data_IF_732367100059
#
_entry.id   IF_732367100059
#
_cell.length_a   1.000
_cell.length_b   1.000
_cell.length_c   1.000
_cell.angle_alpha   90.00
_cell.angle_beta   90.00
_cell.angle_gamma   90.00
#
_symmetry.space_group_name_H-M   'P 1'
#
loop_
_entity.id
_entity.type
_entity.pdbx_description
1 polymer ?
#
# COMPACT_ATOMS: atom_id res chain seq x y z
N UNK A 1 -26.46 8.15 -0.68
CA UNK A 1 -26.35 6.75 -1.19
C UNK A 1 -25.37 5.85 -0.33
N UNK A 2 -26.06 4.90 0.52
CA UNK A 2 -25.16 4.27 1.39
C UNK A 2 -24.31 2.98 0.87
N UNK A 3 -23.34 3.33 -0.09
CA UNK A 3 -22.00 2.43 -0.63
C UNK A 3 -22.11 0.93 0.18
N UNK A 4 -22.79 0.07 0.25
CA UNK A 4 -22.71 -1.27 0.86
C UNK A 4 -21.42 -2.18 0.12
N UNK A 5 -20.35 -2.60 1.18
CA UNK A 5 -18.97 -3.11 0.96
C UNK A 5 -19.32 -4.82 1.04
N UNK A 6 -18.55 -5.51 0.59
CA UNK A 6 -18.83 -6.81 0.86
C UNK A 6 -17.79 -7.14 2.18
N UNK A 7 -18.09 -7.49 3.07
CA UNK A 7 -17.30 -7.94 4.21
C UNK A 7 -16.35 -9.02 3.93
N UNK A 8 -16.34 -9.83 3.25
CA UNK A 8 -15.71 -11.15 2.82
C UNK A 8 -14.41 -10.37 1.96
N UNK A 9 -14.36 -9.94 1.11
CA UNK A 9 -13.17 -9.06 0.24
C UNK A 9 -13.18 -7.64 0.35
N UNK A 10 -13.64 -6.70 0.61
CA UNK A 10 -13.96 -5.39 0.52
C UNK A 10 -14.33 -4.55 -0.77
N UNK A 11 -14.67 -5.45 -1.08
CA UNK A 11 -14.90 -4.70 -2.68
C UNK A 11 -16.84 -3.87 -2.71
N UNK A 12 -16.79 -2.89 -3.27
CA UNK A 12 -17.71 -1.81 -2.55
C UNK A 12 -18.90 -2.39 -3.96
N UNK A 13 -19.98 -2.13 -3.45
CA UNK A 13 -21.12 -2.37 -4.41
C UNK A 13 -21.24 -1.36 -5.24
N UNK A 14 -21.34 -1.54 -6.72
CA UNK A 14 -21.34 -0.34 -8.04
C UNK A 14 -22.95 0.08 -7.73
N UNK A 15 -22.78 1.39 -7.43
CA UNK A 15 -23.93 2.12 -6.85
C UNK A 15 -25.21 1.72 -5.79
N UNK A 16 -24.79 0.93 -5.28
CA UNK A 16 -25.48 0.14 -3.94
C UNK A 16 -27.02 -0.70 -4.61
N UNK A 17 -26.71 -1.15 -6.06
CA UNK A 17 -27.60 -1.74 -6.41
C UNK A 17 -27.74 -3.34 -6.73
N UNK A 18 -26.58 -4.00 -5.99
CA UNK A 18 -25.96 -5.34 -6.59
C UNK A 18 -26.36 -6.02 -4.61
N UNK A 19 -27.26 -7.25 -5.19
CA UNK A 19 -27.53 -7.84 -4.29
C UNK A 19 -26.32 -9.16 -3.71
N UNK A 20 -25.32 -9.23 -5.23
CA UNK A 20 -24.07 -9.95 -4.85
C UNK A 20 -23.08 -9.34 -5.03
N UNK A 21 -21.64 -9.67 -4.36
CA UNK A 21 -20.86 -9.28 -4.80
C UNK A 21 -19.88 -9.89 -6.00
N UNK A 22 -19.59 -9.22 -6.85
CA UNK A 22 -18.90 -9.84 -8.19
C UNK A 22 -17.68 -10.69 -7.84
N UNK A 23 -17.11 -10.31 -7.13
CA UNK A 23 -15.33 -11.13 -6.54
C UNK A 23 -15.76 -12.14 -6.09
N UNK A 24 -16.66 -12.52 -5.03
CA UNK A 24 -16.84 -13.44 -4.31
C UNK A 24 -17.93 -14.45 -4.33
N UNK A 25 -18.92 -13.89 -4.78
CA UNK A 25 -20.00 -13.86 -4.79
C UNK A 25 -21.00 -13.91 -3.73
N UNK A 26 -20.59 -13.97 -2.70
CA UNK A 26 -21.43 -13.46 -1.55
C UNK A 26 -22.21 -12.20 -1.50
N UNK A 27 -23.51 -12.11 -0.87
CA UNK A 27 -24.32 -10.86 -0.74
C UNK A 27 -23.57 -9.73 0.07
N UNK A 28 -23.59 -8.58 -0.60
CA UNK A 28 -23.09 -7.39 0.60
C UNK A 28 -23.53 -7.53 1.96
N UNK A 29 -22.84 -6.75 2.75
CA UNK A 29 -22.71 -6.91 4.47
C UNK A 29 -22.78 -8.45 5.09
N UNK A 30 -23.30 -9.26 4.16
CA UNK A 30 -22.99 -10.70 5.05
C UNK A 30 -22.02 -11.06 5.50
N UNK A 31 -21.48 -11.64 6.24
CA UNK A 31 -19.84 -12.18 7.41
C UNK A 31 -19.62 -12.96 6.27
N UNK A 32 -18.23 -12.98 6.18
CA UNK A 32 -17.11 -13.92 5.41
C UNK A 32 -17.37 -15.29 5.78
N UNK A 33 -17.13 -15.80 5.08
CA UNK A 33 -17.03 -17.15 5.13
C UNK A 33 -15.82 -17.97 6.05
N UNK A 34 -16.56 -18.93 7.18
CA UNK A 34 -15.52 -18.97 8.09
C UNK A 34 -14.36 -19.72 7.46
N UNK A 35 -13.89 -20.48 6.51
CA UNK A 35 -12.40 -20.57 6.20
C UNK A 35 -12.15 -19.30 5.02
N UNK A 36 -12.52 -18.10 4.82
CA UNK A 36 -12.32 -17.06 3.40
C UNK A 36 -10.97 -16.71 4.38
N UNK A 37 -9.75 -16.60 3.28
CA UNK A 37 -9.15 -15.79 3.78
C UNK A 37 -9.13 -14.18 3.41
N UNK A 38 -8.93 -13.51 4.67
CA UNK A 38 -9.49 -12.39 4.89
C UNK A 38 -8.69 -11.03 4.75
N UNK A 39 -9.19 -10.08 4.09
CA UNK A 39 -8.09 -8.95 3.70
C UNK A 39 -7.47 -8.05 4.75
N UNK A 40 -6.36 -7.85 4.63
CA UNK A 40 -5.77 -6.39 5.37
C UNK A 40 -6.28 -5.28 4.68
N UNK A 41 -6.12 -4.09 6.15
CA UNK A 41 -6.17 -3.02 5.62
C UNK A 41 -5.02 -2.85 4.78
N UNK A 42 -4.71 -1.89 4.07
CA UNK A 42 -3.46 -1.87 3.29
C UNK A 42 -2.70 -0.25 3.36
N UNK A 43 -3.57 0.20 4.70
CA UNK A 43 -2.93 1.44 5.26
C UNK A 43 -1.80 1.11 6.82
N UNK A 44 -3.20 0.24 7.81
CA UNK A 44 -2.84 -0.11 8.88
C UNK A 44 -1.91 -1.68 8.85
N UNK A 45 -1.98 -2.31 8.17
CA UNK A 45 -2.13 -3.79 7.87
C UNK A 45 -2.69 -4.71 8.50
N UNK A 46 -3.78 -4.34 9.67
CA UNK A 46 -4.75 -4.96 10.49
C UNK A 46 -5.59 -5.49 9.39
N UNK A 47 -5.60 -7.43 10.03
CA UNK A 47 -6.66 -7.97 9.32
C UNK A 47 -7.85 -8.22 9.44
N UNK A 48 -8.77 -7.49 8.67
CA UNK A 48 -10.63 -7.63 8.82
C UNK A 48 -10.65 -9.49 10.13
N UNK A 49 -11.82 -8.88 11.19
CA UNK A 49 -12.24 -9.89 12.36
C UNK A 49 -12.89 -10.97 11.48
N UNK A 50 -13.48 -11.42 11.56
CA UNK A 50 -14.25 -12.96 11.65
C UNK A 50 -15.61 -12.68 10.66
N UNK A 51 -15.88 -10.99 11.44
CA UNK A 51 -17.00 -10.48 10.84
C UNK A 51 -17.09 -10.05 9.87
N UNK A 52 -15.45 -9.82 9.46
CA UNK A 52 -15.17 -8.44 7.95
C UNK A 52 -15.10 -7.28 8.43
N UNK A 53 -15.00 -7.02 9.27
CA UNK A 53 -15.18 -5.66 9.89
C UNK A 53 -13.55 -5.58 11.09
N UNK A 54 -13.27 -3.82 10.93
CA UNK A 54 -12.13 -3.38 12.18
C UNK A 54 -12.81 -2.58 13.30
N UNK A 55 -12.37 -2.44 13.89
CA UNK A 55 -12.22 -1.11 15.07
C UNK A 55 -12.44 0.26 14.33
N UNK A 56 -13.14 0.70 14.78
CA UNK A 56 -12.99 2.18 14.44
C UNK A 56 -12.14 3.11 14.59
N UNK A 57 -11.63 3.91 14.18
CA UNK A 57 -11.10 5.14 14.80
C UNK A 57 -11.21 6.20 15.07
N UNK A 58 -12.67 6.34 14.16
CA UNK A 58 -13.30 7.62 14.79
C UNK A 58 -14.37 7.51 16.02
N UNK A 59 -14.59 6.31 16.24
CA UNK A 59 -15.52 5.48 17.45
C UNK A 59 -14.92 4.36 17.91
N UNK A 60 -14.73 4.49 19.76
CA UNK A 60 -14.04 3.47 20.58
C UNK A 60 -15.63 2.79 20.82
N UNK A 61 -15.47 1.67 20.47
CA UNK A 61 -16.35 -0.03 20.35
C UNK A 61 -17.02 0.02 19.33
N UNK A 62 -16.86 0.67 18.40
CA UNK A 62 -17.35 0.58 16.93
C UNK A 62 -16.84 -0.21 15.94
N UNK A 63 -17.68 -1.11 15.03
CA UNK A 63 -16.71 -2.08 13.95
C UNK A 63 -17.44 -1.42 12.91
N UNK A 64 -16.67 -1.59 11.82
CA UNK A 64 -16.75 -0.83 10.99
C UNK A 64 -15.90 -1.54 9.36
N UNK A 65 -16.65 -1.64 8.24
CA UNK A 65 -15.66 -2.41 7.00
C UNK A 65 -15.07 -1.76 6.60
N UNK A 66 -13.80 -2.34 6.09
CA UNK A 66 -13.05 -2.13 5.28
C UNK A 66 -12.52 -0.84 4.40
N UNK A 67 -13.82 -0.68 3.72
CA UNK A 67 -13.80 0.77 2.77
C UNK A 67 -13.73 2.10 3.74
N UNK A 68 -14.95 1.53 5.04
CA UNK A 68 -15.04 3.01 5.68
C UNK A 68 -13.79 3.34 7.00
N UNK A 69 -12.64 1.86 7.76
CA UNK A 69 -11.77 2.23 8.43
C UNK A 69 -10.38 2.71 7.46
N UNK A 70 -10.67 2.19 6.39
CA UNK A 70 -9.31 3.18 5.44
C UNK A 70 -9.65 4.64 5.13
N UNK A 71 -10.86 4.82 5.20
CA UNK A 71 -10.94 6.41 4.97
C UNK A 71 -11.06 7.30 6.31
N UNK A 72 -10.93 6.49 7.67
CA UNK A 72 -10.59 6.59 9.08
C UNK A 72 -9.37 7.50 9.04
N UNK A 73 -8.32 6.92 8.39
CA UNK A 73 -6.99 7.07 8.09
C UNK A 73 -6.37 8.20 7.42
N UNK A 74 -7.35 9.18 7.03
CA UNK A 74 -6.97 10.76 6.34
C UNK A 74 -6.99 11.49 7.78
N UNK A 75 -7.81 10.79 9.01
CA UNK A 75 -8.11 11.70 10.21
C UNK A 75 -6.55 11.53 11.08
N UNK A 76 -7.02 9.84 11.00
CA UNK A 76 -6.06 8.96 11.86
C UNK A 76 -4.75 8.34 11.16
N UNK A 77 -3.85 9.20 10.38
CA UNK A 77 -3.10 8.75 9.68
C UNK A 77 -1.94 7.66 10.97
N UNK A 78 -1.54 6.60 9.83
CA UNK A 78 -0.96 5.28 10.55
C UNK A 78 0.67 5.60 10.58
N UNK A 79 0.99 5.97 11.12
CA UNK A 79 2.73 6.08 11.10
C UNK A 79 3.21 7.19 12.55
N UNK A 80 4.22 6.51 13.02
CA UNK A 80 5.15 7.14 14.23
C UNK A 80 5.29 8.55 13.53
N UNK A 81 5.06 9.59 13.40
CA UNK A 81 5.08 10.95 13.12
C UNK A 81 6.62 11.21 13.67
N UNK A 82 6.70 11.18 14.87
CA UNK A 82 7.87 11.13 16.55
C UNK A 82 8.89 10.24 16.10
N UNK A 83 8.94 9.14 15.92
CA UNK A 83 9.80 8.04 15.16
C UNK A 83 10.22 8.76 13.97
N UNK A 84 9.64 9.30 12.85
CA UNK A 84 9.93 9.53 11.89
C UNK A 84 11.03 10.88 11.56
N UNK A 85 10.15 11.94 12.67
CA UNK A 85 10.89 12.85 13.05
C UNK A 85 12.57 12.69 13.47
N UNK A 86 12.69 11.85 14.31
CA UNK A 86 13.73 11.15 14.70
C UNK A 86 15.09 10.54 13.91
N UNK A 87 14.55 10.53 12.64
CA UNK A 87 15.18 10.20 11.85
C UNK A 87 15.89 10.99 10.74
N UNK A 88 15.26 12.69 10.73
CA UNK A 88 14.97 14.07 9.67
C UNK A 88 16.16 14.45 10.13
N UNK A 89 16.78 14.73 8.93
CA UNK A 89 17.94 15.93 8.78
C UNK A 89 17.26 16.40 7.35
N UNK A 90 16.69 17.67 8.04
CA UNK A 90 16.47 19.26 7.37
C UNK A 90 14.96 18.65 6.71
N UNK A 91 15.22 18.67 5.59
CA UNK A 91 14.15 18.00 4.63
C UNK A 91 13.86 16.82 4.03
N UNK A 92 14.84 16.07 4.90
CA UNK A 92 14.99 14.69 4.51
C UNK A 92 14.76 13.87 5.88
N UNK A 93 15.05 12.24 5.57
CA UNK A 93 15.12 10.99 6.45
C UNK A 93 16.28 10.34 6.14
N UNK A 94 17.65 10.26 7.17
CA UNK A 94 18.56 9.58 6.72
C UNK A 94 18.65 8.36 7.72
N UNK A 95 18.81 6.91 7.13
CA UNK A 95 19.18 5.99 7.48
C UNK A 95 20.19 5.00 7.36
N UNK A 96 21.51 5.40 8.30
CA UNK A 96 23.06 5.04 7.51
C UNK A 96 23.21 5.71 6.50
N UNK A 97 23.67 5.15 5.99
CA UNK A 97 24.36 5.83 4.24
C UNK A 97 23.13 6.09 3.43
N UNK A 98 21.91 5.48 3.66
CA UNK A 98 20.24 5.94 2.89
C UNK A 98 19.75 7.77 3.11
N UNK A 99 19.22 7.80 1.95
CA UNK A 99 18.52 9.41 2.42
C UNK A 99 17.20 9.28 1.16
N UNK A 100 16.24 9.82 2.03
CA UNK A 100 14.88 10.28 1.42
C UNK A 100 14.28 11.62 1.52
N UNK A 101 13.55 11.70 0.75
CA UNK A 101 12.78 13.21 1.03
C UNK A 101 11.48 12.79 2.04
N UNK A 102 11.60 14.08 2.85
CA UNK A 102 10.67 13.66 4.53
C UNK A 102 9.26 13.46 4.23
N UNK A 103 8.88 14.91 3.30
CA UNK A 103 7.63 14.59 2.96
C UNK A 103 7.24 13.43 2.15
N UNK A 104 8.22 13.33 1.48
CA UNK A 104 7.79 11.61 0.35
C UNK A 104 7.70 10.68 1.73
N UNK A 105 8.26 10.88 2.88
CA UNK A 105 8.42 9.11 3.35
C UNK A 105 7.00 9.17 4.53
N UNK A 106 6.71 10.04 4.97
CA UNK A 106 5.78 10.87 5.49
C UNK A 106 4.82 10.40 5.18
N UNK A 107 4.64 11.08 3.82
CA UNK A 107 3.54 10.46 2.87
C UNK A 107 3.07 8.86 2.93
N UNK A 108 4.20 8.83 2.74
CA UNK A 108 4.30 6.73 2.25
C UNK A 108 4.27 5.86 3.74
N UNK A 109 4.93 6.65 4.73
CA UNK A 109 4.95 5.17 5.80
C UNK A 109 3.72 6.30 6.59
N UNK A 110 3.03 7.46 6.37
CA UNK A 110 2.15 7.65 7.44
C UNK A 110 0.38 7.74 7.19
N UNK A 111 0.25 7.85 5.58
CA UNK A 111 -0.92 7.93 4.64
C UNK A 111 -1.34 6.17 4.72
N UNK A 112 -0.42 5.31 4.61
CA UNK A 112 -0.38 3.49 4.11
C UNK A 112 -0.83 3.85 2.72
N UNK A 113 -1.04 4.64 1.61
CA UNK A 113 -1.39 4.88 0.27
C UNK A 113 -0.58 4.27 -0.36
N UNK A 114 -0.67 2.56 -0.42
CA UNK A 114 -0.35 1.77 -1.49
C UNK A 114 -1.54 1.12 -1.75
N UNK A 115 -2.55 2.10 -2.26
CA UNK A 115 -3.45 1.84 -3.26
C UNK A 115 -4.26 2.72 -3.91
N UNK A 116 -3.33 3.37 -4.89
CA UNK A 116 -3.20 4.13 -5.92
C UNK A 116 -3.86 3.08 -7.35
N UNK A 117 -4.59 2.11 -7.08
CA UNK A 117 -4.74 1.07 -8.29
C UNK A 117 -3.73 -0.15 -8.66
N UNK A 118 -4.43 -0.82 -9.67
CA UNK A 118 -3.60 -2.16 -9.73
C UNK A 118 -2.36 -1.50 -10.54
N UNK A 119 -2.21 -0.25 -11.21
CA UNK A 119 -1.47 -0.01 -12.26
C UNK A 119 0.10 0.77 -11.04
N UNK A 120 -0.58 0.97 -10.27
CA UNK A 120 0.56 1.63 -9.46
C UNK A 120 1.00 0.76 -8.17
N UNK A 121 0.55 -0.12 -7.92
CA UNK A 121 1.00 -1.52 -7.11
C UNK A 121 1.70 -2.24 -7.66
N UNK A 122 1.34 -2.10 -9.38
CA UNK A 122 2.38 -3.21 -10.32
C UNK A 122 3.45 -2.40 -10.62
N UNK A 123 3.55 -1.21 -10.61
CA UNK A 123 4.65 -0.40 -10.68
C UNK A 123 5.89 -0.27 -9.37
N UNK A 124 4.91 -0.11 -8.04
CA UNK A 124 5.93 -0.13 -6.57
C UNK A 124 6.13 -1.59 -7.01
N UNK A 125 5.74 -2.92 -7.33
CA UNK A 125 6.04 -3.95 -6.70
C UNK A 125 7.14 -4.19 -8.14
N UNK A 126 7.53 -3.64 -9.05
CA UNK A 126 7.97 -3.43 -10.32
C UNK A 126 9.65 -2.36 -9.63
N UNK A 127 9.43 -2.00 -8.80
CA UNK A 127 10.41 -1.01 -8.14
C UNK A 127 11.21 -1.44 -7.45
N UNK A 128 10.60 -2.17 -6.20
CA UNK A 128 11.18 -3.17 -5.16
C UNK A 128 11.81 -3.88 -5.97
N UNK A 129 11.18 -4.65 -6.50
CA UNK A 129 11.92 -5.73 -6.84
C UNK A 129 13.01 -5.54 -7.61
N UNK A 130 13.64 -4.83 -9.16
CA UNK A 130 14.40 -3.81 -9.56
C UNK A 130 15.40 -3.25 -8.43
N UNK A 131 15.04 -2.77 -7.53
CA UNK A 131 16.46 -2.61 -6.34
C UNK A 131 16.86 -3.80 -5.97
N UNK A 132 16.12 -4.92 -5.69
CA UNK A 132 16.51 -6.00 -4.71
C UNK A 132 17.04 -6.70 -5.70
N UNK A 133 16.91 -6.87 -7.30
CA UNK A 133 17.93 -7.33 -8.36
C UNK A 133 19.44 -6.41 -8.76
N UNK A 134 18.95 -5.40 -9.11
CA UNK A 134 20.58 -4.11 -8.66
C UNK A 134 21.07 -4.45 -7.87
N UNK A 135 20.72 -4.85 -6.79
CA UNK A 135 21.71 -5.45 -5.28
C UNK A 135 22.23 -6.56 -5.49
N UNK A 136 21.68 -7.89 -5.88
CA UNK A 136 22.10 -8.86 -5.79
C UNK A 136 23.24 -9.25 -7.42
N UNK A 137 22.72 -8.48 -8.58
CA UNK A 137 23.70 -8.88 -9.84
C UNK A 137 23.85 -7.60 -10.38
N UNK A 138 23.90 -6.60 -9.57
CA UNK A 138 24.72 -5.22 -10.51
C UNK A 138 23.35 -4.75 -11.70
N UNK A 139 23.67 -3.66 -12.35
CA UNK A 139 23.25 -3.31 -13.29
C UNK A 139 23.11 -4.27 -14.90
N UNK A 140 24.46 -4.50 -14.99
CA UNK A 140 24.64 -5.49 -16.43
C UNK A 140 23.81 -6.93 -15.60
N UNK A 141 23.18 -7.41 -14.68
CA UNK A 141 23.16 -8.85 -14.40
C UNK A 141 21.97 -9.60 -14.91
N UNK A 142 22.46 -10.45 -16.01
CA UNK A 142 21.47 -11.21 -16.78
C UNK A 142 21.29 -12.19 -15.56
N UNK A 143 19.66 -11.93 -16.12
CA UNK A 143 18.59 -12.70 -15.12
C UNK A 143 17.75 -13.63 -16.00
N UNK A 144 18.11 -15.17 -15.69
CA UNK A 144 16.90 -16.18 -16.37
C UNK A 144 15.46 -15.67 -15.89
N UNK A 145 14.91 -15.94 -17.15
CA UNK A 145 13.23 -15.38 -17.12
C UNK A 145 12.79 -13.94 -16.87
N UNK A 146 13.89 -12.99 -17.00
CA UNK A 146 13.94 -11.54 -16.74
C UNK A 146 12.67 -11.09 -18.03
N UNK A 147 11.51 -10.46 -17.10
CA UNK A 147 10.25 -10.18 -18.00
C UNK A 147 10.82 -8.14 -18.82
N UNK A 148 10.25 -8.30 -19.78
CA UNK A 148 10.32 -6.76 -20.97
C UNK A 148 10.55 -5.60 -19.37
N UNK A 149 9.11 -5.35 -18.90
CA UNK A 149 8.96 -4.64 -17.58
C UNK A 149 9.90 -4.62 -16.49
N UNK A 150 10.69 -5.64 -16.78
CA UNK A 150 11.09 -5.89 -15.30
C UNK A 150 12.60 -5.07 -15.35
N UNK A 151 13.21 -5.32 -16.53
CA UNK A 151 14.36 -4.75 -16.96
C UNK A 151 14.13 -2.96 -17.25
N UNK A 152 12.88 -3.06 -17.88
CA UNK A 152 12.78 -1.20 -17.83
C UNK A 152 12.88 -0.47 -16.80
N UNK A 153 11.92 -1.23 -15.25
CA UNK A 153 11.84 -0.67 -14.02
C UNK A 153 13.31 -0.54 -13.96
N UNK A 154 14.24 -1.80 -14.10
CA UNK A 154 15.78 -1.71 -13.58
C UNK A 154 16.59 -0.31 -14.13
N UNK A 155 16.35 -0.36 -15.30
CA UNK A 155 17.07 0.56 -16.54
C UNK A 155 16.41 2.24 -15.91
N UNK A 156 15.02 2.27 -15.37
CA UNK A 156 14.61 3.64 -15.30
C UNK A 156 15.33 3.70 -13.43
N UNK A 157 15.38 3.09 -12.36
CA UNK A 157 16.11 2.87 -11.50
C UNK A 157 17.07 3.80 -11.47
N UNK A 158 18.24 2.45 -12.17
CA UNK A 158 19.49 3.31 -12.40
C UNK A 158 19.95 4.71 -13.11
N UNK A 159 18.75 5.13 -13.69
CA UNK A 159 18.76 6.22 -14.74
C UNK A 159 18.40 7.51 -13.41
N UNK A 160 17.40 6.80 -12.61
CA UNK A 160 16.95 7.55 -11.49
C UNK A 160 18.29 7.75 -10.77
N UNK A 161 19.15 6.83 -10.35
CA UNK A 161 20.03 6.91 -9.09
C UNK A 161 21.30 7.81 -10.06
N UNK A 162 21.55 7.92 -10.92
CA UNK A 162 23.10 8.14 -11.92
C UNK A 162 22.02 9.84 -12.29
N UNK A 163 20.85 10.08 -12.42
CA UNK A 163 20.58 11.60 -12.17
C UNK A 163 20.82 12.36 -11.34
N UNK A 164 20.74 11.47 -9.84
CA UNK A 164 20.82 11.89 -8.41
C UNK A 164 22.00 12.02 -7.97
N UNK A 165 22.81 11.80 -8.68
CA UNK A 165 24.23 11.23 -8.21
C UNK A 165 24.80 12.40 -9.09
N UNK A 166 24.36 12.53 -10.52
CA UNK A 166 25.51 13.88 -11.06
C UNK A 166 24.37 15.19 -10.62
N UNK A 167 23.65 15.19 -10.26
CA UNK A 167 22.36 16.02 -9.13
C UNK A 167 23.38 17.14 -8.33
N UNK A 168 24.74 16.20 -8.08
CA UNK A 168 25.27 16.66 -6.79
C UNK A 168 26.70 16.94 -7.23
N UNK A 169 27.10 16.78 -8.48
CA UNK A 169 28.29 16.97 -8.52
C UNK A 169 28.42 18.42 -8.81
#
# INVERSE_FOLDING_TARGET
>A
MISTVCLQCGTPSDRGHGTFCRRCGLPYGQPPRAEAELPSCPTCYETVGDDGRLPSLDHIGLRVDLVRHQTEHDRHPVGDDEWLDSLREGDRIRIGRWSAPFETVRRYLVTGQVNAGRNRALAHDAIVTAMTQLKRWGPDGDIFGDLPDWKAARSAVVDMMERYSRSRA
#
